data_IF_190065196169
#
_entry.id   IF_190065196169
#
_cell.length_a   1.000
_cell.length_b   1.000
_cell.length_c   1.000
_cell.angle_alpha   90.00
_cell.angle_beta   90.00
_cell.angle_gamma   90.00
#
_symmetry.space_group_name_H-M   'P 1'
#
loop_
_entity.id
_entity.type
_entity.pdbx_description
1 polymer ?
#
# COMPACT_ATOMS: atom_id res chain seq x y z
N UNK A 1 -33.93 -18.46 -19.62
CA UNK A 1 -32.66 -18.12 -21.04
C UNK A 1 -32.23 -17.34 -20.29
N UNK A 2 -30.63 -17.79 -20.32
CA UNK A 2 -29.44 -17.15 -19.96
C UNK A 2 -28.81 -16.06 -21.04
N UNK A 3 -28.84 -14.99 -21.18
CA UNK A 3 -28.66 -14.16 -22.29
C UNK A 3 -27.06 -13.92 -22.72
N UNK A 4 -27.10 -14.13 -24.02
CA UNK A 4 -25.56 -14.37 -25.18
C UNK A 4 -24.86 -13.07 -24.65
N UNK A 5 -25.44 -12.09 -24.45
CA UNK A 5 -24.45 -11.06 -24.35
C UNK A 5 -23.24 -11.09 -23.10
N UNK A 6 -23.04 -11.37 -21.82
CA UNK A 6 -21.72 -11.37 -21.58
C UNK A 6 -20.55 -11.95 -21.76
N UNK A 7 -20.86 -13.13 -22.67
CA UNK A 7 -19.66 -13.40 -23.40
C UNK A 7 -19.24 -12.74 -24.76
N UNK A 8 -19.83 -11.64 -25.43
CA UNK A 8 -19.21 -11.14 -26.55
C UNK A 8 -18.63 -9.67 -26.08
N UNK A 9 -18.66 -9.30 -24.87
CA UNK A 9 -17.56 -8.00 -23.93
C UNK A 9 -16.12 -8.78 -23.50
N UNK A 10 -16.38 -9.67 -23.16
CA UNK A 10 -15.02 -10.59 -23.16
C UNK A 10 -14.16 -11.01 -24.33
N UNK A 11 -14.02 -11.00 -25.17
CA UNK A 11 -13.93 -11.16 -26.57
C UNK A 11 -13.35 -9.71 -27.27
N UNK A 12 -13.84 -8.41 -26.60
CA UNK A 12 -13.63 -7.12 -27.04
C UNK A 12 -12.60 -6.30 -26.70
N UNK A 13 -12.40 -7.02 -25.53
CA UNK A 13 -11.25 -6.88 -24.36
C UNK A 13 -9.84 -7.22 -24.73
N UNK A 14 -9.87 -8.13 -25.49
CA UNK A 14 -8.74 -9.31 -25.72
C UNK A 14 -8.84 -9.98 -27.58
N UNK A 15 -9.19 -9.46 -28.21
CA UNK A 15 -9.43 -9.66 -29.60
C UNK A 15 -9.34 -8.35 -30.87
N UNK A 16 -7.34 -8.43 -31.12
CA UNK A 16 -7.41 -7.99 -32.57
C UNK A 16 -6.03 -8.57 -32.70
N UNK A 17 -5.63 -10.01 -32.35
CA UNK A 17 -5.04 -10.80 -32.89
C UNK A 17 -5.52 -11.46 -34.42
N UNK A 18 -4.96 -11.22 -35.73
CA UNK A 18 -4.70 -11.58 -36.74
C UNK A 18 -3.73 -12.53 -36.63
N UNK A 19 -3.63 -13.76 -37.46
CA UNK A 19 -2.30 -15.07 -37.19
C UNK A 19 -1.42 -14.49 -38.45
N UNK A 20 -0.26 -14.35 -37.91
CA UNK A 20 0.84 -14.17 -38.54
C UNK A 20 2.00 -15.01 -37.49
N UNK A 21 2.42 -16.22 -38.02
CA UNK A 21 3.64 -16.92 -37.94
C UNK A 21 4.45 -16.45 -37.59
N UNK A 22 5.29 -15.84 -37.08
CA UNK A 22 6.90 -15.90 -37.20
C UNK A 22 6.93 -16.09 -35.14
N UNK A 23 8.09 -16.87 -34.61
CA UNK A 23 8.24 -16.70 -33.70
C UNK A 23 9.48 -15.46 -33.51
N UNK A 24 8.88 -14.47 -32.98
CA UNK A 24 9.45 -13.46 -32.59
C UNK A 24 9.05 -13.46 -30.78
N UNK A 25 10.42 -13.00 -30.63
CA UNK A 25 10.55 -12.30 -29.42
C UNK A 25 10.14 -10.95 -29.16
N UNK A 26 8.87 -10.66 -28.61
CA UNK A 26 8.29 -9.09 -28.93
C UNK A 26 8.65 -8.76 -27.23
N UNK A 27 10.22 -8.36 -27.21
CA UNK A 27 10.85 -7.86 -26.31
C UNK A 27 9.79 -6.78 -25.66
N UNK A 28 9.43 -7.22 -24.69
CA UNK A 28 8.81 -6.27 -23.53
C UNK A 28 9.98 -4.97 -23.52
N UNK A 29 9.02 -4.23 -23.73
CA UNK A 29 9.49 -2.82 -24.08
C UNK A 29 10.18 -1.65 -22.62
N UNK A 30 10.51 -3.00 -21.65
CA UNK A 30 11.35 -2.05 -20.43
C UNK A 30 10.26 -1.26 -20.16
N UNK A 31 8.98 -1.70 -19.95
CA UNK A 31 7.33 -1.20 -19.39
C UNK A 31 7.39 -0.86 -17.86
N UNK A 32 7.68 -0.17 -17.03
CA UNK A 32 7.40 -0.68 -15.38
C UNK A 32 6.13 0.03 -14.87
N UNK A 33 5.50 -1.30 -15.10
CA UNK A 33 4.06 -1.47 -15.36
C UNK A 33 3.30 -1.40 -13.29
N UNK A 34 4.35 -1.22 -12.63
CA UNK A 34 4.85 -0.67 -11.46
C UNK A 34 4.33 0.98 -11.60
N UNK A 35 5.53 1.51 -11.97
CA UNK A 35 5.66 2.96 -12.58
C UNK A 35 4.31 3.18 -12.88
N UNK A 36 3.91 3.10 -14.39
CA UNK A 36 2.90 3.13 -14.44
C UNK A 36 1.13 2.97 -13.77
N UNK A 37 1.78 2.37 -12.76
CA UNK A 37 0.45 2.54 -11.57
C UNK A 37 0.71 3.29 -10.77
N UNK A 38 1.59 3.87 -10.36
CA UNK A 38 2.13 4.88 -9.34
C UNK A 38 1.79 6.58 -10.27
N UNK A 39 2.40 6.51 -11.29
CA UNK A 39 1.95 7.68 -12.28
C UNK A 39 3.46 8.71 -11.59
N UNK A 40 2.79 9.84 -11.98
CA UNK A 40 3.78 10.64 -11.82
C UNK A 40 3.92 11.65 -10.46
N UNK A 41 3.02 11.84 -9.62
CA UNK A 41 3.20 12.31 -8.66
C UNK A 41 3.99 11.96 -7.97
N UNK A 42 4.59 12.75 -6.75
CA UNK A 42 5.54 12.67 -5.82
C UNK A 42 5.28 13.27 -4.56
N UNK A 43 3.85 13.16 -3.99
CA UNK A 43 3.31 12.79 -2.98
C UNK A 43 2.56 11.75 -2.82
N UNK A 44 2.11 11.23 -1.21
CA UNK A 44 1.89 9.93 -0.96
C UNK A 44 0.11 10.28 -0.20
N UNK A 45 -0.45 10.42 -1.15
CA UNK A 45 -1.69 10.35 -1.34
C UNK A 45 -2.59 9.39 -0.31
N UNK A 46 -2.19 7.76 -0.25
CA UNK A 46 -3.26 6.93 0.39
C UNK A 46 -1.85 5.95 0.50
N UNK A 47 -2.40 4.70 1.52
CA UNK A 47 -1.57 3.87 2.37
C UNK A 47 -1.09 3.42 0.93
N UNK A 48 0.02 2.75 0.83
CA UNK A 48 0.51 1.87 -0.39
C UNK A 48 1.15 3.24 -1.64
N UNK A 49 1.19 4.00 -1.30
CA UNK A 49 1.21 5.42 -2.57
C UNK A 49 0.27 5.59 -3.68
N UNK A 50 -0.72 4.32 -3.98
CA UNK A 50 -1.65 4.27 -5.54
C UNK A 50 -2.40 3.08 -4.92
N UNK A 51 -3.86 3.34 -6.15
CA UNK A 51 -5.30 2.09 -6.19
C UNK A 51 -3.90 1.15 -6.20
N UNK A 52 -2.90 0.41 -6.85
CA UNK A 52 -1.95 -0.33 -6.76
C UNK A 52 -1.37 -1.15 -5.81
N UNK A 53 -1.37 -0.04 -4.84
CA UNK A 53 -0.41 -0.56 -3.28
C UNK A 53 1.15 -0.58 -3.75
N UNK A 54 1.62 -0.32 -4.74
CA UNK A 54 2.83 -0.65 -5.24
C UNK A 54 3.94 0.42 -4.18
N UNK A 55 3.57 0.81 -3.13
CA UNK A 55 4.06 1.64 -2.27
C UNK A 55 5.50 2.30 -3.56
N UNK A 56 5.52 2.82 -4.65
CA UNK A 56 6.47 3.57 -5.32
C UNK A 56 6.09 4.91 -5.96
N UNK A 57 7.20 5.46 -6.25
CA UNK A 57 7.31 7.34 -6.61
C UNK A 57 8.70 7.16 -7.37
N UNK A 58 8.22 6.77 -8.79
CA UNK A 58 9.45 6.72 -9.81
C UNK A 58 9.89 8.38 -9.82
N UNK A 59 8.74 9.13 -9.86
CA UNK A 59 9.76 10.11 -10.21
C UNK A 59 10.47 10.98 -8.70
N UNK A 60 10.49 10.64 -7.75
CA UNK A 60 11.31 11.07 -6.40
C UNK A 60 12.78 11.08 -7.01
N UNK A 61 13.14 12.07 -6.35
CA UNK A 61 14.39 12.59 -6.53
C UNK A 61 15.10 11.32 -5.56
N UNK A 62 16.81 10.89 -6.39
CA UNK A 62 17.18 10.59 -5.23
C UNK A 62 17.75 10.91 -3.55
N UNK A 63 17.52 10.16 -2.94
CA UNK A 63 17.80 10.72 -1.48
C UNK A 63 19.26 9.46 -1.16
N UNK A 64 20.32 10.10 -0.88
CA UNK A 64 21.67 9.59 -0.35
C UNK A 64 21.93 9.39 0.82
N UNK A 65 21.10 10.49 1.45
CA UNK A 65 21.52 10.46 3.43
C UNK A 65 20.30 11.59 3.45
N UNK A 66 20.20 11.29 4.89
CA UNK A 66 18.89 11.81 5.55
C UNK A 66 19.12 12.61 6.59
N UNK A 67 18.94 13.73 6.72
CA UNK A 67 18.74 14.40 8.18
C UNK A 67 17.49 14.69 8.96
N UNK A 68 17.39 14.87 10.12
CA UNK A 68 15.88 14.96 10.69
C UNK A 68 15.78 16.74 10.94
N UNK A 69 14.68 17.10 10.00
CA UNK A 69 14.27 18.07 9.96
C UNK A 69 13.08 18.65 11.27
N UNK A 70 12.35 17.89 11.52
CA UNK A 70 11.21 17.84 12.68
C UNK A 70 10.79 16.79 13.17
N UNK A 71 10.45 16.89 14.40
CA UNK A 71 9.87 15.34 14.92
C UNK A 71 8.30 16.00 15.38
N UNK A 72 7.27 15.60 15.23
CA UNK A 72 6.01 15.80 16.12
C UNK A 72 5.93 14.77 16.79
N UNK A 73 6.19 15.35 17.96
CA UNK A 73 5.89 14.15 18.90
C UNK A 73 4.17 14.00 20.03
N UNK A 74 3.57 12.75 19.22
CA UNK A 74 2.11 12.80 19.44
C UNK A 74 1.34 11.59 20.19
N UNK A 75 0.26 11.25 20.18
CA UNK A 75 -0.16 9.95 20.65
C UNK A 75 -0.29 9.56 19.12
N UNK A 76 0.62 9.07 18.37
CA UNK A 76 -0.03 8.85 16.66
C UNK A 76 -0.50 7.06 16.67
N UNK A 77 -1.42 7.06 15.94
CA UNK A 77 -1.24 5.20 15.94
C UNK A 77 -0.46 4.71 14.87
N UNK A 78 -0.53 3.41 14.53
CA UNK A 78 0.66 2.93 13.48
C UNK A 78 -0.07 2.93 12.53
N UNK A 79 -0.79 4.07 11.80
CA UNK A 79 -1.17 4.35 11.07
C UNK A 79 -0.05 4.98 9.94
N UNK A 80 -0.29 4.80 8.72
CA UNK A 80 0.67 5.23 7.19
C UNK A 80 0.95 6.99 7.23
N UNK A 81 1.58 7.78 7.86
CA UNK A 81 1.63 8.75 7.40
C UNK A 81 1.23 9.87 6.24
N UNK A 82 0.44 10.09 5.83
CA UNK A 82 -0.73 10.35 4.48
C UNK A 82 0.19 12.05 3.89
N UNK A 83 0.62 12.52 3.02
CA UNK A 83 1.12 13.82 2.30
C UNK A 83 0.23 13.87 1.03
N UNK A 84 -0.61 14.89 0.73
CA UNK A 84 -1.05 14.90 -0.30
C UNK A 84 -0.95 16.76 -0.34
N UNK A 85 -0.92 17.21 -1.52
CA UNK A 85 -1.43 18.55 -1.68
C UNK A 85 -0.56 19.57 -0.52
N UNK A 86 0.77 19.35 -0.17
CA UNK A 86 1.07 20.53 0.62
C UNK A 86 0.69 20.29 1.85
N UNK A 87 -0.08 19.06 2.31
CA UNK A 87 -0.40 18.95 3.80
C UNK A 87 0.20 17.47 4.52
N UNK A 88 0.39 17.28 5.26
CA UNK A 88 0.39 15.96 6.30
C UNK A 88 -0.47 15.80 6.99
N UNK A 89 -1.14 14.61 7.04
CA UNK A 89 -2.55 13.71 7.37
C UNK A 89 -1.66 12.46 8.46
N UNK A 90 -1.73 12.85 10.15
CA UNK A 90 -2.10 11.76 10.29
C UNK A 90 -3.21 11.50 11.49
N UNK A 91 -2.99 10.17 11.49
CA UNK A 91 -4.22 9.45 12.64
C UNK A 91 -3.41 8.92 13.63
N UNK A 92 -4.34 8.95 15.07
CA UNK A 92 -4.19 8.78 16.21
C UNK A 92 -5.78 8.46 16.76
N UNK A 93 -5.37 9.58 17.77
CA UNK A 93 -7.16 9.54 18.61
C UNK A 93 -7.77 10.85 17.57
N UNK A 94 -7.29 11.60 16.93
CA UNK A 94 -7.63 12.24 16.18
C UNK A 94 -6.87 11.98 14.51
N UNK A 95 -7.92 12.59 13.80
CA UNK A 95 -7.63 12.90 12.10
C UNK A 95 -6.77 14.40 12.15
N UNK A 96 -5.49 14.22 11.83
CA UNK A 96 -5.18 15.91 11.57
C UNK A 96 -4.45 16.12 10.46
N UNK A 97 -4.73 17.52 9.72
CA UNK A 97 -3.94 17.65 8.76
C UNK A 97 -3.33 19.55 9.17
N UNK A 98 -2.03 19.06 9.08
CA UNK A 98 -0.63 20.11 8.90
C UNK A 98 -0.07 20.45 7.99
N UNK A 99 0.35 21.33 7.65
CA UNK A 99 0.74 22.40 6.61
C UNK A 99 2.42 21.81 6.92
N UNK A 100 2.60 21.46 5.58
CA UNK A 100 4.05 20.61 5.51
C UNK A 100 5.20 21.09 5.84
N UNK A 101 5.20 22.49 5.20
CA UNK A 101 6.67 23.01 5.29
C UNK A 101 6.37 23.67 6.92
N UNK A 102 5.18 24.72 7.84
CA UNK A 102 5.60 25.19 8.65
C UNK A 102 5.21 24.15 9.89
N UNK A 103 4.26 22.89 9.70
CA UNK A 103 4.07 21.94 10.48
C UNK A 103 2.93 22.14 11.58
N UNK A 104 2.74 23.61 11.08
CA UNK A 104 1.27 24.29 12.32
C UNK A 104 0.12 23.34 11.32
N UNK A 105 -0.52 23.13 12.42
CA UNK A 105 -1.88 21.99 13.08
C UNK A 105 -3.06 23.27 11.92
N UNK A 106 -3.77 22.91 10.33
CA UNK A 106 -4.40 23.77 10.00
C UNK A 106 -6.17 22.78 10.30
N UNK A 107 -5.80 22.02 10.58
CA UNK A 107 -7.30 21.49 11.14
C UNK A 107 -7.18 20.44 11.64
N UNK A 108 -8.05 20.05 12.72
CA UNK A 108 -8.25 18.23 13.29
C UNK A 108 -9.95 17.70 13.76
N UNK A 109 -9.91 17.07 13.49
CA UNK A 109 -11.26 16.29 13.66
C UNK A 109 -11.27 15.03 14.42
N UNK A 110 -11.73 14.93 15.61
CA UNK A 110 -12.12 13.75 16.56
C UNK A 110 -13.18 12.96 16.09
N UNK A 111 -12.99 11.43 15.98
CA UNK A 111 -14.12 10.73 16.12
C UNK A 111 -15.43 11.07 17.34
N UNK A 112 -16.42 10.97 16.08
CA UNK A 112 -18.27 11.71 17.59
C UNK A 112 -17.96 10.19 18.50
N UNK A 113 -18.27 11.08 19.70
CA UNK A 113 -18.58 10.12 20.54
C UNK A 113 -19.68 9.28 20.31
N UNK A 114 -18.54 8.03 20.83
CA UNK A 114 -19.10 6.26 20.75
C UNK A 114 -19.41 6.02 19.28
N UNK A 115 -18.05 6.31 18.50
CA UNK A 115 -18.04 5.67 17.06
C UNK A 115 -16.61 5.26 16.75
N UNK A 116 -15.96 5.56 18.06
CA UNK A 116 -14.21 5.19 18.08
C UNK A 116 -13.42 5.71 17.42
N UNK A 117 -11.95 5.51 17.63
CA UNK A 117 -10.62 5.86 16.91
C UNK A 117 -10.96 5.95 15.51
N UNK A 118 -9.76 6.86 14.60
CA UNK A 118 -9.54 6.18 13.37
C UNK A 118 -8.35 5.37 13.55
N UNK A 119 -8.46 4.18 12.58
CA UNK A 119 -7.18 3.52 12.81
C UNK A 119 -6.58 3.15 11.83
N UNK A 120 -6.79 2.98 10.95
CA UNK A 120 -6.24 3.17 9.26
C UNK A 120 -5.95 5.03 8.44
N UNK A 121 -4.76 4.35 7.85
CA UNK A 121 -3.87 6.21 7.09
C UNK A 121 -5.41 6.50 6.28
N UNK A 122 -6.02 7.64 6.01
CA UNK A 122 -6.43 8.10 5.21
C UNK A 122 -6.31 8.23 4.16
N UNK A 123 -7.37 8.43 2.61
CA UNK A 123 -7.22 8.37 1.19
C UNK A 123 -7.21 9.67 1.10
N UNK A 124 -6.61 10.24 0.54
CA UNK A 124 -6.70 11.95 -0.01
C UNK A 124 -6.84 12.22 -1.35
N UNK A 125 -7.86 12.82 -1.98
CA UNK A 125 -7.90 13.10 -3.75
C UNK A 125 -8.84 14.36 -3.85
N UNK A 126 -8.63 15.01 -5.10
CA UNK A 126 -9.58 16.33 -5.15
C UNK A 126 -10.18 16.83 -4.13
N UNK A 127 -9.49 17.08 -3.11
CA UNK A 127 -9.55 18.07 -1.87
C UNK A 127 -10.69 17.76 -0.93
N UNK A 128 -10.54 16.23 -1.03
CA UNK A 128 -11.22 15.13 -0.08
C UNK A 128 -10.39 13.96 0.72
N UNK A 129 -10.84 14.29 2.20
CA UNK A 129 -9.99 13.09 3.15
C UNK A 129 -10.88 12.12 3.16
N UNK A 130 -10.69 11.04 2.83
CA UNK A 130 -11.79 9.57 2.86
C UNK A 130 -11.01 8.96 4.24
N UNK A 131 -11.83 8.63 5.39
CA UNK A 131 -11.35 7.72 6.09
C UNK A 131 -12.75 7.13 6.77
N UNK A 132 -11.89 5.88 7.45
CA UNK A 132 -12.77 4.75 8.21
C UNK A 132 -12.08 5.07 10.03
N UNK A 133 -13.13 4.57 10.50
CA UNK A 133 -13.27 4.51 12.29
C UNK A 133 -13.51 2.65 12.42
N UNK A 134 -13.01 2.54 13.28
CA UNK A 134 -13.54 1.00 13.90
C UNK A 134 -14.85 0.91 13.87
N UNK A 135 -15.85 1.89 14.08
CA UNK A 135 -17.19 1.20 14.10
C UNK A 135 -17.83 1.89 13.10
N UNK A 136 -17.43 0.95 11.70
CA UNK A 136 -17.93 0.67 10.45
C UNK A 136 -18.92 2.04 10.27
N UNK A 137 -17.84 2.85 9.90
CA UNK A 137 -18.26 3.79 9.10
C UNK A 137 -17.20 4.59 8.67
N UNK A 138 -17.35 5.25 7.19
CA UNK A 138 -16.55 5.92 6.53
C UNK A 138 -17.19 7.06 6.09
N UNK A 139 -16.08 7.96 6.66
CA UNK A 139 -16.21 9.48 5.98
C UNK A 139 -15.91 10.29 5.20
N UNK A 140 -16.19 10.93 4.65
CA UNK A 140 -15.60 12.13 3.83
C UNK A 140 -15.47 13.65 4.15
N UNK A 141 -14.43 14.07 4.31
CA UNK A 141 -13.62 15.16 5.07
C UNK A 141 -13.01 16.03 4.20
N UNK A 142 -13.69 17.88 4.01
CA UNK A 142 -13.19 18.48 3.26
C UNK A 142 -11.22 18.74 3.38
N UNK A 143 -10.41 18.60 2.86
CA UNK A 143 -9.48 18.61 2.93
C UNK A 143 -8.81 19.85 3.73
N UNK A 144 -9.34 21.08 3.18
CA UNK A 144 -9.50 22.48 3.48
C UNK A 144 -9.42 22.77 4.78
N UNK A 145 -10.47 22.64 5.27
CA UNK A 145 -11.61 23.41 6.59
C UNK A 145 -11.90 21.73 7.42
N UNK A 146 -11.63 20.56 6.87
CA UNK A 146 -11.82 19.41 8.39
C UNK A 146 -13.17 19.12 8.58
N UNK A 147 -14.19 19.97 7.88
CA UNK A 147 -15.33 20.26 7.73
C UNK A 147 -15.81 18.53 7.20
N UNK A 148 -16.74 17.98 8.05
CA UNK A 148 -17.48 16.47 7.26
C UNK A 148 -18.57 16.99 6.29
N UNK A 149 -18.03 16.61 4.79
CA UNK A 149 -18.77 16.41 3.93
C UNK A 149 -19.80 15.22 4.18
N UNK A 150 -19.41 14.34 4.21
CA UNK A 150 -20.36 12.88 4.59
C UNK A 150 -20.04 11.90 5.53
N UNK A 151 -21.16 11.06 6.08
CA UNK A 151 -20.58 10.02 6.62
C UNK A 151 -21.41 8.84 6.23
N UNK A 152 -20.67 7.54 6.31
CA UNK A 152 -22.27 6.31 5.58
C UNK A 152 -21.83 5.21 6.58
N UNK A 153 -22.26 4.93 7.28
CA UNK A 153 -22.94 3.57 8.21
C UNK A 153 -22.24 2.34 7.37
N UNK A 154 -21.19 1.44 7.23
CA UNK A 154 -21.00 0.52 6.04
C UNK A 154 -19.84 -0.16 7.08
N UNK A 155 -20.55 -1.61 6.72
CA UNK A 155 -19.52 -2.31 8.05
C UNK A 155 -17.84 -2.79 7.97
N UNK A 156 -17.31 -1.50 8.06
CA UNK A 156 -15.33 -1.42 6.94
C UNK A 156 -14.66 -2.76 8.57
N UNK A 157 -13.91 -3.06 7.99
CA UNK A 157 -12.62 -3.33 9.20
C UNK A 157 -11.91 -2.87 10.01
N UNK A 158 -11.69 -2.95 10.93
CA UNK A 158 -10.87 -2.45 11.70
C UNK A 158 -9.23 -2.58 11.20
N UNK A 159 -8.66 -1.13 10.75
CA UNK A 159 -7.89 -0.66 9.93
C UNK A 159 -7.35 -0.85 8.42
N UNK A 160 -8.85 -0.88 8.18
CA UNK A 160 -9.06 -0.70 6.40
C UNK A 160 -8.94 0.61 5.88
N UNK A 161 -7.73 0.78 5.25
CA UNK A 161 -7.60 2.40 4.31
C UNK A 161 -9.21 2.56 3.51
N UNK A 162 -9.94 2.97 3.13
CA UNK A 162 -10.95 3.98 1.73
C UNK A 162 -10.28 3.89 0.89
N UNK A 163 -10.32 2.94 -0.76
CA UNK A 163 -9.62 3.36 -1.74
C UNK A 163 -10.29 3.82 -2.72
N UNK A 164 -9.68 5.19 -3.24
CA UNK A 164 -10.70 5.35 -5.03
C UNK A 164 -10.13 4.82 -5.87
N UNK A 165 -11.07 4.44 -6.96
CA UNK A 165 -10.38 4.41 -8.51
C UNK A 165 -9.72 5.55 -9.02
N UNK A 166 -9.58 5.08 -10.17
CA UNK A 166 -8.34 5.50 -11.17
C UNK A 166 -8.78 7.21 -11.42
N UNK A 167 -10.12 7.24 -11.62
CA UNK A 167 -11.04 8.59 -11.46
C UNK A 167 -11.25 9.23 -9.89
N UNK A 168 -11.78 8.66 -9.26
CA UNK A 168 -11.83 9.23 -7.56
C UNK A 168 -13.39 9.21 -7.47
N UNK A 169 -14.31 8.83 -8.84
CA UNK A 169 -15.68 8.53 -8.46
C UNK A 169 -15.92 7.14 -7.69
N UNK A 170 -15.30 6.29 -7.04
CA UNK A 170 -15.71 5.48 -6.13
C UNK A 170 -14.87 5.14 -5.01
N UNK A 171 -15.65 5.14 -4.06
CA UNK A 171 -14.86 4.58 -2.44
C UNK A 171 -14.94 3.28 -2.39
N UNK A 172 -14.15 2.19 -2.35
CA UNK A 172 -14.04 1.11 -1.76
C UNK A 172 -13.59 0.53 -0.44
N UNK A 173 -14.33 0.06 -0.02
CA UNK A 173 -14.14 -0.35 1.21
C UNK A 173 -14.21 -1.73 1.78
N UNK A 174 -13.05 -2.84 2.15
CA UNK A 174 -13.22 -4.03 3.09
C UNK A 174 -14.56 -4.07 4.43
N UNK A 175 -14.69 -4.96 4.14
CA UNK A 175 -15.61 -5.37 5.52
C UNK A 175 -15.16 -6.71 6.27
N UNK A 176 -16.15 -7.36 7.17
CA UNK A 176 -16.55 -8.18 7.76
C UNK A 176 -17.08 -8.81 6.88
N UNK A 177 -16.33 -9.77 5.90
CA UNK A 177 -17.07 -10.44 5.04
C UNK A 177 -17.24 -10.10 3.43
N UNK A 178 -17.02 -8.64 3.48
CA UNK A 178 -17.85 -8.27 1.84
C UNK A 178 -16.56 -7.12 1.31
N UNK A 179 -16.77 -6.25 0.31
CA UNK A 179 -16.49 -5.37 -0.02
C UNK A 179 -17.58 -4.44 -0.64
N UNK A 180 -17.59 -3.31 -0.04
CA UNK A 180 -18.51 -2.48 -0.80
C UNK A 180 -17.47 -1.41 -1.48
N UNK A 181 -18.63 -0.33 -2.65
CA UNK A 181 -18.58 0.36 -3.09
C UNK A 181 -19.34 1.54 -2.82
N UNK A 182 -18.70 3.02 -2.53
CA UNK A 182 -19.88 3.92 -2.32
C UNK A 182 -19.50 4.65 -3.46
N UNK A 183 -20.55 5.96 -4.07
CA UNK A 183 -20.38 6.86 -4.23
C UNK A 183 -18.75 7.97 -3.41
N UNK A 184 -18.56 8.67 -4.35
CA UNK A 184 -17.25 9.39 -3.67
C UNK A 184 -17.79 10.82 -3.32
N UNK A 185 -18.65 11.40 -3.67
CA UNK A 185 -19.06 12.46 -3.56
C UNK A 185 -20.63 12.76 -2.35
N UNK A 186 -21.20 11.39 -2.70
CA UNK A 186 -22.36 11.57 -1.52
C UNK A 186 -22.41 10.25 -0.71
N UNK A 187 -21.20 9.45 -0.61
CA UNK A 187 -21.08 8.34 0.36
C UNK A 187 -22.32 7.37 0.22
N UNK A 188 -23.17 7.46 -0.82
CA UNK A 188 -24.05 6.54 -1.22
C UNK A 188 -23.45 4.99 -1.15
N UNK A 189 -23.88 4.10 -0.78
CA UNK A 189 -23.45 2.44 -0.90
C UNK A 189 -23.91 2.33 -2.47
N UNK A 190 -23.24 1.94 -3.26
CA UNK A 190 -23.65 1.28 -4.48
C UNK A 190 -23.67 0.25 -4.79
N UNK A 191 -22.81 -0.27 -3.97
CA UNK A 191 -23.44 -2.00 -4.35
C UNK A 191 -22.23 -2.74 -3.34
N UNK A 192 -22.04 -3.67 -2.63
CA UNK A 192 -21.68 -4.56 -1.84
C UNK A 192 -21.67 -6.05 -2.35
N UNK A 193 -20.90 -6.89 -2.54
CA UNK A 193 -20.17 -8.10 -2.91
C UNK A 193 -19.75 -8.82 -1.48
N UNK A 194 -20.46 -9.93 -1.04
CA UNK A 194 -20.48 -10.97 -0.04
C UNK A 194 -18.98 -11.75 -0.35
N UNK A 195 -18.36 -11.71 0.34
CA UNK A 195 -16.99 -12.68 0.29
C UNK A 195 -16.85 -13.58 1.37
N UNK A 196 -16.49 -14.95 1.19
CA UNK A 196 -15.54 -16.13 2.08
C UNK A 196 -14.56 -15.93 2.70
N UNK A 197 -14.75 -14.86 3.85
CA UNK A 197 -13.78 -14.67 4.92
C UNK A 197 -13.63 -13.14 4.92
N UNK A 198 -13.37 -12.29 6.34
CA UNK A 198 -12.95 -10.98 6.09
C UNK A 198 -11.80 -10.25 5.46
N UNK A 199 -12.31 -9.03 5.06
CA UNK A 199 -11.14 -8.52 4.46
C UNK A 199 -10.46 -7.32 5.56
N UNK A 200 -9.11 -7.53 6.11
CA UNK A 200 -8.63 -7.18 6.87
C UNK A 200 -7.49 -6.17 6.47
N UNK A 201 -7.31 -6.22 5.10
CA UNK A 201 -6.01 -5.22 4.37
C UNK A 201 -6.93 -4.33 3.83
N UNK A 202 -6.45 -3.19 3.20
CA UNK A 202 -6.86 -2.26 2.05
C UNK A 202 -7.03 -3.17 0.49
N UNK A 203 -8.19 -2.83 0.12
CA UNK A 203 -7.88 -3.64 -1.34
C UNK A 203 -6.94 -3.05 -2.30
N UNK A 204 -6.71 -3.59 -3.59
CA UNK A 204 -6.00 -2.51 -5.00
C UNK A 204 -7.19 -2.87 -5.95
N UNK A 205 -7.03 -1.41 -6.27
CA UNK A 205 -8.20 -0.64 -7.73
C UNK A 205 -7.23 -0.26 -8.48
N UNK A 206 -7.50 -0.87 -9.79
CA UNK A 206 -6.84 -0.21 -11.28
C UNK A 206 -7.66 -0.77 -11.83
N UNK A 207 -8.12 -0.20 -13.18
CA UNK A 207 -8.70 -0.12 -14.30
C UNK A 207 -10.05 -0.63 -14.33
N UNK A 208 -10.75 -0.25 -13.34
CA UNK A 208 -11.75 -0.85 -12.90
C UNK A 208 -12.24 -1.73 -12.54
N UNK A 209 -11.14 -2.61 -12.16
CA UNK A 209 -11.01 -3.84 -11.04
C UNK A 209 -10.81 -3.72 -9.51
N UNK A 210 -11.46 -4.42 -8.89
CA UNK A 210 -10.72 -4.30 -7.21
C UNK A 210 -10.51 -5.59 -7.00
N UNK A 211 -9.48 -5.79 -6.81
CA UNK A 211 -8.61 -6.74 -6.04
C UNK A 211 -8.63 -6.39 -4.23
N UNK A 212 -9.27 -7.89 -4.18
CA UNK A 212 -9.53 -8.00 -2.45
C UNK A 212 -9.11 -9.66 -1.82
N UNK A 213 -8.37 -9.46 -0.84
CA UNK A 213 -7.60 -10.49 0.05
C UNK A 213 -8.59 -10.50 1.19
N UNK A 214 -8.85 -12.01 1.54
CA UNK A 214 -9.48 -12.57 2.59
C UNK A 214 -8.05 -12.70 3.68
N UNK A 215 -8.72 -12.88 5.02
CA UNK A 215 -8.11 -13.70 6.12
C UNK A 215 -7.92 -15.14 5.88
N UNK A 216 -8.85 -15.74 5.06
CA UNK A 216 -9.16 -17.10 4.77
C UNK A 216 -8.16 -17.64 3.48
N UNK A 217 -7.22 -16.54 3.15
CA UNK A 217 -6.15 -16.93 1.85
C UNK A 217 -6.78 -16.69 0.54
N UNK A 218 -7.71 -16.08 0.29
CA UNK A 218 -8.95 -16.10 -0.90
C UNK A 218 -8.23 -14.44 -1.22
N UNK A 219 -8.05 -14.65 -2.76
CA UNK A 219 -7.75 -13.71 -3.66
C UNK A 219 -8.79 -13.01 -4.12
N UNK A 220 -9.35 -12.29 -4.49
CA UNK A 220 -10.86 -11.98 -5.36
C UNK A 220 -10.49 -10.75 -6.56
N UNK A 221 -10.51 -10.99 -7.37
CA UNK A 221 -11.14 -9.87 -7.93
C UNK A 221 -12.31 -9.89 -8.95
N UNK A 222 -13.08 -8.51 -8.57
CA UNK A 222 -14.33 -7.92 -8.87
C UNK A 222 -14.12 -6.77 -9.95
N UNK A 223 -15.04 -6.61 -10.57
CA UNK A 223 -15.36 -5.36 -11.18
C UNK A 223 -15.85 -4.38 -10.71
N UNK A 224 -15.99 -3.44 -11.80
CA UNK A 224 -16.32 -1.98 -10.98
C UNK A 224 -18.02 -2.05 -10.31
N UNK A 225 -19.01 -2.70 -11.24
CA UNK A 225 -20.36 -3.18 -10.53
C UNK A 225 -20.37 -4.34 -9.95
N UNK A 226 -19.09 -4.29 -9.16
CA UNK A 226 -19.15 -5.49 -7.81
C UNK A 226 -19.37 -7.64 -8.47
N UNK A 227 -19.58 -7.73 -9.79
CA UNK A 227 -19.39 -8.82 -9.84
C UNK A 227 -17.93 -9.00 -9.97
N UNK A 228 -18.05 -10.45 -9.87
CA UNK A 228 -16.70 -11.27 -9.30
C UNK A 228 -16.19 -12.16 -10.78
N UNK A 229 -15.16 -11.70 -11.54
CA UNK A 229 -14.44 -12.05 -12.30
C UNK A 229 -14.04 -13.92 -11.82
N UNK A 230 -12.92 -13.45 -11.10
CA UNK A 230 -12.20 -14.69 -10.47
C UNK A 230 -11.92 -14.47 -8.62
N UNK A 231 -11.55 -16.29 -8.34
CA UNK A 231 -11.19 -16.02 -6.93
C UNK A 231 -10.43 -17.50 -7.10
N UNK A 232 -8.95 -16.85 -6.54
CA UNK A 232 -8.03 -18.07 -6.23
C UNK A 232 -7.70 -18.42 -4.92
N UNK A 233 -7.74 -19.48 -4.40
CA UNK A 233 -7.12 -19.83 -3.01
C UNK A 233 -5.78 -19.92 -3.10
N UNK A 234 -5.09 -19.14 -2.16
CA UNK A 234 -4.18 -19.17 -1.82
C UNK A 234 -3.53 -19.91 -0.02
N UNK A 235 -2.52 -20.54 -0.41
CA UNK A 235 -2.00 -21.61 0.82
C UNK A 235 -1.92 -21.33 2.46
N UNK A 236 -2.45 -19.95 2.54
CA UNK A 236 -2.52 -19.76 3.95
C UNK A 236 -3.26 -18.31 3.80
N UNK A 237 -3.04 -18.10 5.01
CA UNK A 237 -3.63 -16.75 5.90
C UNK A 237 -2.81 -15.45 5.60
N UNK A 238 -3.78 -14.44 4.01
CA UNK A 238 -3.12 -13.05 3.82
C UNK A 238 -2.79 -12.35 4.76
N UNK A 239 -1.38 -11.64 5.02
CA UNK A 239 -0.52 -10.90 5.80
C UNK A 239 -0.82 -9.58 5.89
N UNK A 240 -0.34 -9.36 4.24
CA UNK A 240 -0.51 -8.34 3.47
C UNK A 240 -1.66 -7.64 2.34
N UNK A 241 -1.64 -5.98 1.72
CA UNK A 241 -2.87 -6.17 1.07
C UNK A 241 -2.44 -6.39 -0.40
N UNK A 242 -3.42 -6.60 -1.30
CA UNK A 242 -2.51 -7.48 -2.53
C UNK A 242 -2.26 -6.17 -3.06
N UNK A 243 -1.30 -6.44 -3.56
CA UNK A 243 -0.36 -5.56 -4.57
C UNK A 243 -0.05 -5.75 -6.18
N UNK A 244 -0.76 -4.80 -6.70
CA UNK A 244 -0.74 -5.07 -8.45
C UNK A 244 -0.16 -4.66 -9.20
N UNK A 245 1.13 -5.44 -10.23
CA UNK A 245 2.08 -4.76 -11.21
C UNK A 245 1.71 -5.38 -11.99
N UNK A 246 1.61 -4.46 -12.92
CA UNK A 246 0.88 -5.33 -14.85
C UNK A 246 0.30 -6.20 -14.76
N UNK A 247 0.60 -7.89 -15.03
CA UNK A 247 -0.58 -8.74 -15.04
C UNK A 247 -0.47 -9.58 -13.71
N UNK A 248 -0.14 -9.07 -12.58
CA UNK A 248 0.66 -10.29 -11.21
C UNK A 248 0.11 -9.61 -9.93
N UNK A 249 -0.57 -9.50 -9.52
CA UNK A 249 -1.17 -10.29 -8.24
C UNK A 249 0.24 -10.11 -6.99
N UNK A 250 0.77 -9.53 -5.95
CA UNK A 250 1.41 -9.91 -4.68
C UNK A 250 0.43 -10.16 -3.83
N UNK A 251 0.72 -11.25 -3.05
CA UNK A 251 0.30 -11.18 -1.78
C UNK A 251 1.62 -12.32 -0.86
N UNK A 252 1.45 -11.58 0.74
CA UNK A 252 3.15 -12.15 1.44
C UNK A 252 1.57 -12.82 2.54
N UNK A 253 1.98 -14.03 3.11
CA UNK A 253 0.74 -14.70 3.55
C UNK A 253 1.29 -15.86 4.71
N UNK A 254 0.74 -16.16 6.34
CA UNK A 254 1.50 -16.00 7.46
C UNK A 254 2.14 -17.51 7.37
N UNK A 255 2.45 -18.81 6.08
CA UNK A 255 3.47 -19.84 5.89
C UNK A 255 4.68 -19.11 5.45
N UNK A 256 4.79 -17.79 5.58
CA UNK A 256 6.44 -17.19 4.90
C UNK A 256 5.91 -17.18 3.72
N UNK A 257 5.52 -17.27 2.45
CA UNK A 257 5.84 -17.05 0.96
C UNK A 257 5.20 -15.52 0.70
N UNK A 258 5.97 -15.17 -0.42
CA UNK A 258 5.19 -14.21 -1.16
C UNK A 258 4.77 -14.84 -2.39
N UNK A 259 3.09 -14.63 -2.70
CA UNK A 259 2.42 -15.28 -4.00
C UNK A 259 2.53 -14.57 -4.81
N UNK A 260 2.53 -14.89 -6.17
CA UNK A 260 2.09 -13.78 -7.31
C UNK A 260 1.13 -14.55 -7.89
N UNK A 261 0.22 -14.05 -8.61
CA UNK A 261 -1.01 -14.99 -8.87
C UNK A 261 -1.16 -13.80 -9.81
N UNK A 262 -1.29 -14.96 -11.57
CA UNK A 262 -1.37 -14.15 -13.12
C UNK A 262 -3.14 -13.90 -13.17
N UNK A 263 -3.29 -12.52 -13.57
CA UNK A 263 -4.55 -11.65 -13.32
C UNK A 263 -5.74 -12.50 -14.53
N UNK A 264 -4.80 -12.66 -15.34
CA UNK A 264 -5.39 -12.94 -16.78
C UNK A 264 -5.80 -14.98 -16.65
N UNK A 265 -4.25 -15.25 -16.35
CA UNK A 265 -5.09 -16.91 -15.99
C UNK A 265 -5.94 -17.64 -14.83
N UNK A 266 -5.94 -16.43 -13.98
CA UNK A 266 -6.44 -16.49 -12.55
C UNK A 266 -6.09 -17.65 -12.21
N UNK A 267 -4.51 -17.81 -11.37
CA UNK A 267 -3.73 -18.84 -10.80
C UNK A 267 -2.63 -18.27 -10.51
N UNK A 268 -2.10 -19.14 -9.73
CA UNK A 268 -0.55 -19.07 -8.66
C UNK A 268 0.06 -18.67 -10.12
N UNK A 269 1.79 -17.82 -10.08
CA UNK A 269 2.39 -17.94 -11.04
C UNK A 269 3.81 -17.93 -10.72
N UNK A 270 3.56 -17.81 -8.99
CA UNK A 270 4.79 -18.53 -8.40
C UNK A 270 4.73 -18.56 -6.93
N UNK A 271 5.76 -18.92 -5.74
CA UNK A 271 5.91 -19.05 -4.62
C UNK A 271 6.99 -18.54 -4.25
N UNK A 272 7.27 -18.20 -3.28
CA UNK A 272 8.91 -17.67 -2.81
C UNK A 272 8.71 -17.44 -1.36
N UNK A 273 9.53 -18.25 -0.44
CA UNK A 273 9.68 -18.50 0.77
C UNK A 273 10.89 -17.37 0.84
N UNK A 274 10.32 -15.86 2.36
CA UNK A 274 10.85 -14.89 2.28
C UNK A 274 11.06 -14.87 3.58
N UNK A 275 10.61 -15.92 4.55
CA UNK A 275 10.69 -15.92 6.11
C UNK A 275 9.68 -15.85 6.95
N UNK A 276 9.57 -15.70 8.09
CA UNK A 276 8.35 -15.30 8.80
C UNK A 276 7.84 -14.44 8.76
N UNK A 277 6.48 -13.76 8.58
CA UNK A 277 5.97 -12.48 7.87
C UNK A 277 5.86 -11.34 8.90
N UNK A 278 6.16 -10.08 9.36
CA UNK A 278 5.50 -9.13 9.71
C UNK A 278 4.61 -8.65 9.38
N UNK A 279 3.33 -8.23 9.47
CA UNK A 279 2.83 -6.96 8.71
C UNK A 279 3.06 -6.15 8.01
N UNK A 280 4.27 -6.11 7.55
CA UNK A 280 4.79 -5.00 6.52
C UNK A 280 4.41 -5.41 5.07
N UNK A 281 4.35 -4.39 4.23
CA UNK A 281 3.87 -4.30 2.83
C UNK A 281 4.59 -4.98 2.00
N UNK A 282 4.55 -4.73 0.70
CA UNK A 282 5.33 -5.14 -0.10
C UNK A 282 5.46 -3.91 -1.32
N UNK A 283 6.50 -3.69 -2.04
CA UNK A 283 6.89 -3.06 -2.85
C UNK A 283 7.05 -3.29 -3.79
N UNK A 284 6.57 -2.95 -5.39
CA UNK A 284 7.19 -3.15 -6.47
C UNK A 284 7.77 -2.25 -7.47
N UNK A 285 8.98 -2.17 -7.92
CA UNK A 285 9.22 -1.02 -8.87
C UNK A 285 10.23 -1.88 -9.59
N UNK A 286 10.50 -1.53 -10.89
CA UNK A 286 11.61 -1.77 -11.77
C UNK A 286 11.79 -3.28 -11.97
N UNK A 287 10.94 -3.98 -12.28
CA UNK A 287 10.76 -5.49 -12.58
C UNK A 287 11.36 -6.29 -11.01
N UNK A 288 11.18 -5.24 -10.05
CA UNK A 288 11.40 -6.15 -8.76
C UNK A 288 10.69 -6.44 -7.64
N UNK A 289 9.87 -7.37 -6.93
CA UNK A 289 9.27 -7.17 -5.87
C UNK A 289 10.06 -7.11 -4.19
N UNK A 290 9.92 -5.72 -3.64
CA UNK A 290 11.11 -5.94 -2.36
C UNK A 290 9.62 -6.18 -1.25
N UNK A 291 10.12 -7.48 -0.30
CA UNK A 291 9.17 -7.81 0.25
C UNK A 291 9.91 -7.68 1.54
N UNK A 292 9.15 -7.46 2.54
CA UNK A 292 9.75 -7.90 4.25
C UNK A 292 8.80 -9.43 4.80
N UNK A 293 10.35 -9.89 4.72
CA UNK A 293 10.48 -11.50 5.75
C UNK A 293 10.76 -11.08 7.50
N UNK A 294 10.44 -10.00 8.06
CA UNK A 294 10.45 -10.23 8.80
C UNK A 294 11.81 -9.10 9.69
N UNK A 295 12.36 -10.30 9.46
CA UNK A 295 14.11 -9.62 9.78
C UNK A 295 15.39 -9.12 8.57
N UNK A 296 14.50 -9.40 7.68
CA UNK A 296 15.03 -9.21 6.39
C UNK A 296 14.66 -8.59 5.10
N UNK A 297 15.16 -7.65 4.43
CA UNK A 297 13.84 -7.48 3.39
C UNK A 297 14.44 -8.31 1.72
N UNK A 298 13.72 -8.62 1.26
CA UNK A 298 14.16 -9.33 0.23
C UNK A 298 13.76 -9.22 -0.95
N UNK A 299 14.72 -8.95 -2.31
CA UNK A 299 14.40 -8.20 -3.78
C UNK A 299 14.04 -9.45 -4.24
N UNK A 300 12.85 -9.67 -4.71
CA UNK A 300 12.49 -10.97 -6.17
C UNK A 300 12.30 -10.25 -7.04
N UNK A 301 12.91 -11.03 -8.39
CA UNK A 301 12.66 -11.16 -9.34
C UNK A 301 10.84 -10.66 -9.92
N UNK A 302 10.36 -9.87 -10.43
CA UNK A 302 8.53 -9.75 -10.46
C UNK A 302 7.83 -10.87 -11.31
N UNK A 303 9.06 -11.41 -12.81
CA UNK A 303 7.91 -12.20 -13.07
C UNK A 303 8.22 -13.97 -12.99
N UNK A 304 9.46 -14.37 -11.90
CA UNK A 304 9.45 -15.72 -12.06
C UNK A 304 9.99 -15.70 -10.44
N UNK A 305 9.94 -14.96 -9.79
CA UNK A 305 9.63 -14.95 -8.16
C UNK A 305 11.39 -15.07 -7.69
N UNK A 306 12.17 -15.49 -8.34
CA UNK A 306 13.79 -15.29 -7.85
C UNK A 306 14.47 -14.54 -7.05
N UNK A 307 14.97 -15.45 -6.21
CA UNK A 307 15.05 -14.49 -5.24
C UNK A 307 16.64 -13.84 -5.27
N UNK A 308 16.46 -12.22 -5.75
CA UNK A 308 18.09 -11.23 -6.20
C UNK A 308 18.71 -10.88 -5.47
N UNK A 309 18.03 -10.49 -4.08
CA UNK A 309 19.06 -10.48 -3.03
C UNK A 309 18.09 -10.50 -1.80
N UNK A 310 18.56 -10.16 -0.32
CA UNK A 310 18.22 -9.65 0.83
C UNK A 310 18.99 -8.56 1.71
N UNK A 311 18.55 -8.76 2.64
CA UNK A 311 19.63 -7.72 2.99
C UNK A 311 18.57 -7.26 4.96
N UNK A 312 19.39 -7.67 5.80
CA UNK A 312 19.31 -7.63 6.96
C UNK A 312 18.94 -6.80 7.91
N UNK A 313 17.95 -6.60 8.17
CA UNK A 313 17.26 -5.21 9.10
C UNK A 313 17.77 -5.11 10.65
N UNK A 314 18.43 -6.20 10.82
CA UNK A 314 18.61 -6.35 12.48
C UNK A 314 17.82 -6.86 13.74
N UNK A 315 16.11 -6.33 12.92
CA UNK A 315 14.95 -6.53 14.49
C UNK A 315 13.71 -7.32 13.27
N UNK A 316 13.32 -8.13 14.22
CA UNK A 316 11.75 -8.59 13.76
C UNK A 316 10.91 -7.30 13.72
N UNK A 317 10.27 -7.00 13.16
CA UNK A 317 8.32 -6.56 13.12
C UNK A 317 8.15 -6.12 11.65
N UNK A 318 7.07 -5.46 11.69
CA UNK A 318 5.81 -4.96 10.80
C UNK A 318 7.07 -3.76 10.23
N UNK A 319 7.83 -4.45 8.94
CA UNK A 319 8.30 -3.30 7.70
C UNK A 319 7.38 -2.48 6.91
N UNK A 320 7.67 -1.34 6.43
CA UNK A 320 6.89 -0.98 5.57
C UNK A 320 7.89 -0.63 3.92
N UNK A 321 8.68 -1.52 3.26
CA UNK A 321 9.27 -1.26 2.35
C UNK A 321 8.54 0.30 1.06
N UNK A 322 9.23 0.83 0.97
CA UNK A 322 8.97 2.14 0.06
C UNK A 322 10.32 1.96 -0.87
N UNK A 323 9.71 2.47 -2.12
CA UNK A 323 10.80 2.67 -3.29
C UNK A 323 10.44 4.24 -3.54
N UNK A 324 11.26 4.72 -3.70
CA UNK A 324 11.47 6.23 -4.43
C UNK A 324 12.58 6.81 -5.28
N UNK A 325 12.17 6.89 -6.64
CA UNK A 325 13.55 6.82 -7.43
C UNK A 325 13.73 5.57 -7.47
N UNK A 326 15.63 5.99 -7.16
CA UNK A 326 16.66 4.68 -7.35
C UNK A 326 16.68 4.60 -5.63
N UNK A 327 15.62 4.85 -4.50
CA UNK A 327 16.49 4.64 -3.31
C UNK A 327 14.96 3.54 -2.76
N UNK A 328 15.64 2.63 -2.26
CA UNK A 328 14.51 1.38 -1.76
C UNK A 328 14.91 1.67 0.23
N UNK A 329 13.86 2.04 0.77
CA UNK A 329 13.88 2.46 2.18
C UNK A 329 12.98 1.21 2.85
N UNK A 330 13.32 1.09 3.84
CA UNK A 330 12.70 -0.32 4.88
C UNK A 330 13.61 0.32 6.31
N UNK A 331 12.25 0.17 7.04
CA UNK A 331 12.33 0.07 8.38
C UNK A 331 12.93 -0.94 9.04
N UNK A 332 13.19 -1.10 10.24
CA UNK A 332 13.67 -1.89 11.42
C UNK A 332 14.01 -1.45 12.83
N UNK A 333 15.34 -1.48 13.63
CA UNK A 333 16.06 -0.80 14.35
C UNK A 333 16.25 0.57 13.96
N UNK A 334 16.53 1.04 13.00
CA UNK A 334 16.77 2.29 12.05
C UNK A 334 15.70 2.47 11.01
N UNK A 335 15.99 3.58 9.98
CA UNK A 335 15.55 4.12 8.64
C UNK A 335 17.26 2.98 7.73
N UNK A 336 16.77 2.71 7.33
CA UNK A 336 17.66 2.25 5.76
C UNK A 336 17.20 2.78 4.56
N UNK A 337 18.44 3.56 3.92
CA UNK A 337 18.37 3.46 2.73
C UNK A 337 18.95 2.51 1.77
N UNK A 338 18.64 1.81 0.65
CA UNK A 338 19.59 0.87 0.09
C UNK A 338 19.10 1.26 -1.30
N UNK A 339 20.49 0.45 -1.99
CA UNK A 339 20.25 0.95 -3.71
C UNK A 339 19.36 -0.29 -4.35
N UNK A 340 18.49 -0.03 -5.26
CA UNK A 340 17.67 -1.42 -6.06
C UNK A 340 18.68 -2.29 -6.35
N UNK A 341 19.59 -2.41 -6.64
CA UNK A 341 20.18 -3.36 -7.31
C UNK A 341 20.77 -4.26 -6.85
N UNK A 342 20.81 -4.09 -4.76
CA UNK A 342 21.40 -4.29 -3.88
C UNK A 342 23.11 -4.59 -3.62
N UNK A 343 23.80 -3.99 -4.37
CA UNK A 343 24.95 -3.76 -4.45
C UNK A 343 25.86 -4.97 -5.29
N UNK A 344 27.25 -5.26 -5.35
CA UNK A 344 27.78 -6.00 -5.93
C UNK A 344 27.62 -7.50 -5.19
N UNK A 345 27.93 -8.82 -5.72
CA UNK A 345 28.11 -9.72 -4.70
C UNK A 345 29.79 -10.18 -4.92
N UNK A 346 30.47 -10.85 -3.32
CA UNK A 346 31.49 -11.80 -3.95
C UNK A 346 31.29 -12.91 -2.78
N UNK A 347 30.73 -14.08 -3.59
CA UNK A 347 30.27 -14.86 -2.60
C UNK A 347 29.07 -14.37 -2.00
N UNK A 348 28.73 -14.84 -0.87
CA UNK A 348 27.66 -14.93 0.62
C UNK A 348 27.60 -13.28 0.92
N UNK A 349 28.79 -12.49 0.74
CA UNK A 349 28.69 -10.89 0.88
C UNK A 349 28.40 -9.96 -0.19
N UNK A 350 27.22 -9.06 0.03
CA UNK A 350 27.15 -7.91 -0.76
C UNK A 350 27.36 -6.91 -0.58
N UNK A 351 28.58 -6.31 -0.79
CA UNK A 351 28.81 -5.12 -0.44
C UNK A 351 28.19 -3.65 -0.58
N UNK A 352 28.01 -3.10 -0.30
CA UNK A 352 27.00 -1.62 -1.27
C UNK A 352 26.28 -1.39 -1.38
N UNK A 353 25.06 -2.56 -0.64
CA UNK A 353 23.66 -2.30 -0.90
C UNK A 353 23.40 -1.12 -0.04
N UNK A 354 24.08 -1.28 1.17
CA UNK A 354 23.55 0.38 2.23
C UNK A 354 24.07 1.83 1.74
N UNK A 355 22.72 2.38 1.00
CA UNK A 355 23.31 3.63 0.60
C UNK A 355 23.44 4.53 2.57
N UNK A 356 22.65 5.06 3.12
CA UNK A 356 22.87 5.06 4.79
C UNK A 356 21.58 4.62 5.57
N UNK A 357 21.79 4.81 6.86
CA UNK A 357 21.36 4.45 7.81
C UNK A 357 20.65 5.41 8.80
N UNK A 358 19.76 5.68 8.91
CA UNK A 358 19.71 7.07 10.04
C UNK A 358 18.96 6.50 11.59
N UNK A 359 19.10 6.97 12.45
CA UNK A 359 18.36 6.13 13.76
C UNK A 359 17.19 6.82 13.82
N UNK A 360 16.24 6.18 14.06
CA UNK A 360 14.90 6.63 14.43
C UNK A 360 15.03 6.59 16.15
N UNK A 361 15.55 6.50 16.47
CA UNK A 361 15.19 6.32 18.71
C UNK A 361 14.80 5.35 19.17
N UNK A 362 13.99 5.07 18.51
CA UNK A 362 13.03 3.53 18.58
C UNK A 362 12.59 2.86 17.55
N UNK A 363 12.02 1.42 17.81
CA UNK A 363 11.13 1.25 16.81
C UNK A 363 10.59 1.70 15.61
N UNK A 364 11.45 1.44 14.22
CA UNK A 364 10.51 2.77 12.96
C UNK A 364 9.70 1.68 12.60
N UNK A 365 8.06 2.51 12.47
CA UNK A 365 6.89 2.19 11.94
C UNK A 365 6.46 2.77 10.28
N UNK A 366 5.29 2.30 10.05
CA UNK A 366 4.98 2.74 8.75
C UNK A 366 5.85 3.86 8.45
N UNK A 367 6.24 3.95 6.86
CA UNK A 367 6.61 5.39 6.51
C UNK A 367 5.89 6.00 5.13
N UNK A 368 6.47 6.69 4.88
CA UNK A 368 5.96 7.17 3.41
C UNK A 368 6.95 8.24 2.79
N UNK A 369 7.61 8.46 1.30
CA UNK A 369 8.00 9.13 0.53
C UNK A 369 7.36 10.01 -0.17
N UNK A 370 7.98 11.63 -0.05
CA UNK A 370 6.61 12.14 -0.25
C UNK A 370 7.77 13.63 -0.46
N UNK A 371 7.37 14.67 -1.78
CA UNK A 371 8.04 15.70 -2.17
C UNK A 371 9.43 15.73 -1.82
N UNK A 372 10.40 15.09 -1.88
CA UNK A 372 11.92 14.51 -1.66
C UNK A 372 12.21 14.71 -0.25
N UNK A 373 11.06 14.01 0.78
CA UNK A 373 11.47 13.97 2.07
C UNK A 373 10.91 12.38 2.61
N UNK A 374 11.12 11.77 3.73
CA UNK A 374 10.88 10.81 4.40
C UNK A 374 9.78 11.19 5.83
N UNK A 375 9.03 10.61 5.93
CA UNK A 375 7.80 10.41 7.00
C UNK A 375 7.80 9.21 7.32
N UNK A 376 8.14 8.78 8.80
CA UNK A 376 8.48 7.58 9.63
C UNK A 376 8.08 7.74 10.66
N UNK A 377 7.24 6.97 11.08
CA UNK A 377 6.95 6.79 12.50
C UNK A 377 7.82 6.26 13.49
N UNK A 378 7.83 6.27 14.52
CA UNK A 378 9.09 5.85 15.20
C UNK A 378 8.47 5.41 16.85
N UNK A 379 8.13 4.30 17.18
CA UNK A 379 8.04 4.05 18.79
C UNK A 379 8.89 3.78 19.81
N UNK A 380 8.95 4.89 20.53
CA UNK A 380 10.06 5.27 21.54
C UNK A 380 9.60 4.64 22.96
N UNK A 381 10.37 4.19 23.43
CA UNK A 381 9.82 3.14 24.99
C UNK A 381 10.33 4.52 25.63
N UNK A 382 10.31 4.62 26.89
CA UNK A 382 10.42 5.63 28.30
C UNK A 382 11.59 4.37 29.27
N UNK A 383 12.19 4.70 29.77
CA UNK A 383 12.66 3.96 30.81
C UNK A 383 11.75 3.65 31.85
N UNK A 384 10.66 3.84 32.07
CA UNK A 384 9.34 3.01 33.31
C UNK A 384 8.45 2.31 32.17
N UNK A 385 8.33 1.98 31.14
CA UNK A 385 8.14 0.96 29.77
C UNK A 385 6.84 1.57 28.89
N UNK A 386 6.31 3.17 29.17
CA UNK A 386 5.60 3.65 28.21
C UNK A 386 5.70 4.09 26.73
N UNK A 387 4.90 3.72 26.08
CA UNK A 387 5.43 3.77 24.63
C UNK A 387 5.10 4.60 23.98
N UNK A 388 5.31 5.75 23.15
CA UNK A 388 5.20 6.89 22.33
C UNK A 388 5.45 6.44 21.00
N UNK A 389 4.53 7.31 20.01
CA UNK A 389 4.79 7.35 18.65
C UNK A 389 5.14 8.54 18.27
N UNK A 390 6.11 8.40 17.66
CA UNK A 390 6.42 9.86 17.30
C UNK A 390 6.72 9.84 15.57
N UNK A 391 6.37 10.97 14.93
CA UNK A 391 6.65 10.83 13.74
C UNK A 391 8.41 11.71 13.51
N UNK A 392 9.40 11.36 12.31
CA UNK A 392 9.97 12.15 12.28
C UNK A 392 10.15 12.23 10.71
N UNK A 393 10.31 13.64 10.51
CA UNK A 393 10.32 14.13 8.89
C UNK A 393 11.82 14.55 8.55
N UNK A 394 12.50 13.84 8.02
CA UNK A 394 13.60 13.59 7.42
C UNK A 394 13.89 14.31 5.99
N UNK A 395 14.82 15.44 5.69
CA UNK A 395 15.07 15.80 4.86
C UNK A 395 16.82 15.49 4.09
N UNK A 396 16.94 15.26 2.67
CA UNK A 396 17.97 14.62 2.20
C UNK A 396 19.05 15.93 2.85
N UNK A 397 20.54 14.77 3.12
CA UNK A 397 21.62 15.11 3.79
C UNK A 397 22.58 15.16 2.32
#
# INVERSE_FOLDING_TARGET
>A
MPSTQTRRRFLAACGAASLGAAAGCLADDGHDAAADAAGDRTDWPTAGHDGANTNYVPGANTIRGVSEARRVDDRLGSAQPIVADGTLYLVGDTLRALDLDSGETNWEVAPEDGQGNFWAAPTVRDETVYVANGHQRVHAIDATSGEKRWTTAVDVGSYVTPRLDDDGEAVYVGGEGHVSRLDAETGDEEWSHDLFGQVRQSVAVRRGVVYAVTEGGELYALDEYGDGYWRVDLPAKCQTPPTLAGRQVFVGTFDGFVHAVDTARANLAWSTEVGGFAKGGIAVADSTVYADGGRSLHALDVDSGEKRWAFDVGTTGDHTPVVAGDTVFTTGDRLYGLKPGGGFSNGTIRQEALRFSHPTGGYAGPMSVADGRVYVTARLGDAEGNQTTTLLVLEPA
#
